data_IF_797981116364
#
_entry.id   IF_797981116364
#
_cell.length_a   1.000
_cell.length_b   1.000
_cell.length_c   1.000
_cell.angle_alpha   90.00
_cell.angle_beta   90.00
_cell.angle_gamma   90.00
#
_symmetry.space_group_name_H-M   'P 1'
#
loop_
_entity.id
_entity.type
_entity.pdbx_description
1 polymer ?
#
# COMPACT_ATOMS: atom_id res chain seq x y z
N UNK A 1 9.64 0.79 -15.53
CA UNK A 1 9.33 1.70 -16.28
C UNK A 1 8.35 1.73 -17.45
N UNK A 2 7.97 0.69 -17.95
CA UNK A 2 6.79 1.17 -19.19
C UNK A 2 6.18 -0.30 -20.02
N UNK A 3 6.19 -1.06 -19.10
CA UNK A 3 5.07 -2.46 -18.92
C UNK A 3 4.12 -2.55 -17.57
N UNK A 4 4.64 -2.28 -16.44
CA UNK A 4 3.81 -2.59 -15.68
C UNK A 4 2.61 -1.65 -15.89
N UNK A 5 1.36 -2.12 -15.52
CA UNK A 5 -0.22 -1.34 -14.95
C UNK A 5 0.03 -1.40 -13.73
N UNK A 6 1.34 -0.62 -13.25
CA UNK A 6 1.70 -0.23 -11.36
C UNK A 6 1.01 1.13 -11.45
N UNK A 7 0.01 1.65 -10.84
CA UNK A 7 -0.25 2.99 -10.89
C UNK A 7 1.00 3.78 -9.87
N UNK A 8 1.59 3.52 -9.33
CA UNK A 8 2.88 4.17 -8.82
C UNK A 8 4.15 3.42 -8.61
N UNK A 9 5.22 4.17 -8.33
CA UNK A 9 6.46 3.52 -8.09
C UNK A 9 6.74 3.12 -7.09
N UNK A 10 8.06 2.52 -6.64
CA UNK A 10 7.28 1.15 -5.45
C UNK A 10 7.93 2.49 -4.44
N UNK A 11 8.94 3.72 -4.97
CA UNK A 11 9.20 4.67 -3.94
C UNK A 11 8.41 5.37 -3.16
N UNK A 12 7.29 6.08 -4.27
CA UNK A 12 6.01 6.86 -3.79
C UNK A 12 5.10 5.95 -3.56
N UNK A 13 5.40 4.21 -3.85
CA UNK A 13 3.76 3.61 -2.81
C UNK A 13 4.05 3.88 -1.07
N UNK A 14 5.65 3.89 -0.54
CA UNK A 14 5.81 3.95 0.56
C UNK A 14 5.37 5.07 1.30
N UNK A 15 5.60 6.15 0.26
CA UNK A 15 4.79 7.79 1.11
C UNK A 15 3.05 7.18 1.23
N UNK A 16 2.60 6.76 0.18
CA UNK A 16 1.02 7.18 -0.27
C UNK A 16 0.79 6.31 1.60
N UNK A 17 1.00 5.60 2.18
CA UNK A 17 0.43 4.29 3.36
C UNK A 17 -0.28 5.50 4.65
N UNK A 18 0.60 6.57 4.84
CA UNK A 18 -0.53 7.33 6.12
C UNK A 18 -1.33 8.02 5.59
N UNK A 19 -1.34 8.53 4.40
CA UNK A 19 -2.28 9.40 3.80
C UNK A 19 -3.62 8.14 3.25
N UNK A 20 -3.89 7.03 2.92
CA UNK A 20 -4.66 5.87 2.37
C UNK A 20 -5.27 5.43 3.91
N UNK A 21 -4.20 5.43 4.87
CA UNK A 21 -5.25 5.22 6.05
C UNK A 21 -5.75 6.11 6.66
N UNK A 22 -5.02 7.54 6.28
CA UNK A 22 -6.47 8.55 7.03
C UNK A 22 -7.44 8.63 6.10
N UNK A 23 -7.33 8.26 5.16
CA UNK A 23 -8.65 8.44 3.89
C UNK A 23 -9.73 7.52 4.49
N UNK A 24 -10.99 8.27 4.17
CA UNK A 24 -12.43 8.02 4.63
C UNK A 24 -13.08 6.69 4.18
N UNK A 25 -13.43 5.99 4.57
CA UNK A 25 -13.75 5.14 4.16
C UNK A 25 -12.72 3.89 3.20
N UNK A 26 -12.75 3.02 2.17
CA UNK A 26 -12.07 1.86 1.70
C UNK A 26 -11.27 2.10 0.95
N UNK A 27 -9.93 2.14 0.91
CA UNK A 27 -8.78 2.56 0.34
C UNK A 27 -8.13 1.55 -0.45
N UNK A 28 -7.60 1.68 -1.79
CA UNK A 28 -7.07 0.51 -2.30
C UNK A 28 -6.05 0.97 -3.48
N UNK A 29 -5.03 0.56 -3.81
CA UNK A 29 -3.54 0.97 -3.85
C UNK A 29 -2.85 -0.10 -4.34
N UNK A 30 -2.31 -0.36 -5.73
CA UNK A 30 -1.51 -1.32 -6.31
C UNK A 30 0.22 -0.60 -6.39
N UNK A 31 0.78 -1.56 -5.54
CA UNK A 31 2.56 -1.76 -5.32
C UNK A 31 3.21 -2.23 -6.36
N UNK A 32 4.20 -2.57 -6.97
CA UNK A 32 4.56 -3.10 -7.31
C UNK A 32 5.89 -4.28 -7.25
N UNK A 33 6.59 -3.99 -5.61
CA UNK A 33 7.03 -4.77 -4.71
C UNK A 33 6.48 -4.47 -3.22
N UNK A 34 6.69 -5.43 -2.65
CA UNK A 34 6.61 -5.37 -1.62
C UNK A 34 8.28 -5.08 -0.80
N UNK A 35 8.70 -3.70 -0.28
CA UNK A 35 9.21 -3.50 0.05
C UNK A 35 9.47 -3.38 1.78
N UNK A 36 10.83 -3.51 2.23
CA UNK A 36 11.05 -3.39 3.99
C UNK A 36 10.10 -2.19 4.48
N UNK A 37 10.11 -1.23 3.93
CA UNK A 37 9.58 -0.24 3.72
C UNK A 37 8.30 0.31 3.79
N UNK A 38 7.93 -0.33 3.16
CA UNK A 38 6.36 -0.59 2.68
C UNK A 38 5.89 -1.25 3.69
N UNK A 39 5.96 -2.34 4.36
CA UNK A 39 6.08 -3.53 5.30
C UNK A 39 5.81 -2.29 6.54
N UNK A 40 6.67 -1.84 7.35
CA UNK A 40 7.14 -1.01 8.25
C UNK A 40 6.33 -0.18 8.03
N UNK A 41 5.83 0.24 7.22
CA UNK A 41 4.95 1.74 6.85
C UNK A 41 3.42 1.36 7.25
N UNK A 42 3.42 0.21 6.78
CA UNK A 42 1.94 -0.35 6.81
C UNK A 42 1.69 -0.92 8.41
N UNK A 43 2.50 -1.47 8.85
CA UNK A 43 2.42 -2.36 10.28
C UNK A 43 2.37 -0.91 11.46
N UNK A 44 3.09 -0.06 11.17
CA UNK A 44 3.15 1.51 11.57
C UNK A 44 2.07 1.91 11.69
N UNK A 45 1.60 2.33 10.33
CA UNK A 45 0.58 3.08 10.31
C UNK A 45 -0.94 2.29 11.12
N UNK A 46 -0.58 0.39 10.52
CA UNK A 46 -1.99 0.26 11.81
C UNK A 46 -1.63 0.29 13.34
N UNK A 47 -0.83 0.51 13.77
CA UNK A 47 -0.58 0.56 15.11
C UNK A 47 -0.94 1.91 15.89
N UNK A 48 -0.72 3.18 15.01
CA UNK A 48 -0.60 4.21 15.09
C UNK A 48 -2.74 4.89 15.09
N UNK A 49 -3.00 5.02 14.00
CA UNK A 49 -4.08 4.70 13.20
C UNK A 49 -5.52 3.87 13.64
N UNK A 50 -4.82 2.68 14.61
CA UNK A 50 -6.01 1.64 14.56
C UNK A 50 -6.35 1.17 13.42
N UNK A 51 -6.36 0.97 12.25
CA UNK A 51 -6.43 0.17 10.82
C UNK A 51 -6.27 -0.58 10.90
N UNK A 52 -6.55 -1.32 9.68
CA UNK A 52 -6.60 -2.62 9.18
C UNK A 52 -5.83 -2.74 7.46
N UNK A 53 -4.89 -3.21 7.02
CA UNK A 53 -4.94 -3.25 5.93
C UNK A 53 -4.56 -4.70 5.28
N UNK A 54 -5.32 -5.25 4.28
CA UNK A 54 -5.18 -6.23 3.26
C UNK A 54 -4.63 -6.37 2.19
N UNK A 55 -3.34 -7.58 2.18
CA UNK A 55 -2.51 -7.18 1.35
C UNK A 55 -2.87 -8.47 0.84
N UNK A 56 -2.88 -8.32 -0.90
CA UNK A 56 -3.28 -9.40 -1.85
C UNK A 56 -2.63 -9.28 -3.13
N UNK A 57 -1.92 -10.86 -3.53
CA UNK A 57 -0.82 -10.47 -4.86
C UNK A 57 -2.01 -10.80 -6.05
N UNK A 58 -1.69 -9.88 -6.74
CA UNK A 58 -2.42 -9.46 -8.14
C UNK A 58 -1.43 -9.72 -9.15
N UNK A 59 -0.72 -10.87 -9.71
CA UNK A 59 -0.06 -11.24 -10.32
C UNK A 59 1.14 -11.17 -10.09
N UNK A 60 1.81 -9.86 -10.58
CA UNK A 60 3.71 -9.49 -10.78
C UNK A 60 3.26 -7.89 -9.48
N UNK A 61 1.82 -7.59 -9.04
CA UNK A 61 1.44 -6.32 -7.91
C UNK A 61 1.11 -6.94 -6.90
N UNK A 62 1.13 -6.13 -6.04
CA UNK A 62 0.63 -6.72 -4.64
C UNK A 62 -0.54 -5.06 -4.47
N UNK A 63 -2.12 -5.34 -4.25
CA UNK A 63 -2.96 -4.78 -3.84
C UNK A 63 -3.19 -4.55 -2.34
N UNK A 64 -3.22 -3.35 -1.74
CA UNK A 64 -3.04 -3.16 -0.43
C UNK A 64 -4.23 -2.34 -0.32
N UNK A 65 -5.54 -2.75 0.38
CA UNK A 65 -6.49 -2.45 0.81
C UNK A 65 -6.79 -2.13 2.30
N UNK A 66 -7.08 -0.92 2.72
CA UNK A 66 -7.69 -0.70 4.12
C UNK A 66 -9.39 -0.84 4.14
N UNK A 67 -9.62 -1.23 4.76
CA UNK A 67 -11.37 -2.14 5.40
C UNK A 67 -11.20 -0.96 6.74
#
# INVERSE_FOLDING_TARGET
ELEAKATVDVHLADMLVPYVALAKGNSTYLAHEMTDHLDTNIWLTEKILDVKFQINKVGNLYRIEKS
#
